data_IF_812254049179
#
_entry.id   IF_812254049179
#
_cell.length_a   1.000
_cell.length_b   1.000
_cell.length_c   1.000
_cell.angle_alpha   90.00
_cell.angle_beta   90.00
_cell.angle_gamma   90.00
#
_symmetry.space_group_name_H-M   'P 1'
#
loop_
_entity.id
_entity.type
_entity.pdbx_description
1 polymer ?
#
# COMPACT_ATOMS: atom_id res chain seq x y z
N UNK A 1 13.43 -6.98 -1.21
CA UNK A 1 14.75 -8.42 -1.10
C UNK A 1 13.80 -9.44 -1.58
N UNK A 2 14.06 -10.16 -2.19
CA UNK A 2 13.64 -11.57 -2.42
C UNK A 2 13.84 -12.38 -1.39
N UNK A 3 12.96 -13.52 -1.03
CA UNK A 3 13.10 -14.13 -0.04
C UNK A 3 12.50 -15.86 -0.76
N UNK A 4 13.00 -16.65 -0.74
CA UNK A 4 12.51 -18.04 -1.35
C UNK A 4 12.74 -19.06 0.08
N UNK A 5 11.87 -19.32 0.19
CA UNK A 5 11.76 -20.38 1.62
C UNK A 5 11.18 -21.74 1.04
N UNK A 6 11.87 -22.57 1.53
CA UNK A 6 10.97 -24.29 1.29
C UNK A 6 11.39 -25.12 2.39
N UNK A 7 10.42 -25.75 2.39
CA UNK A 7 10.08 -26.99 3.84
C UNK A 7 9.20 -27.97 4.03
N UNK A 8 10.14 -28.69 4.43
CA UNK A 8 9.32 -30.05 4.23
C UNK A 8 9.22 -31.09 5.29
N UNK A 9 7.61 -30.80 5.76
CA UNK A 9 7.06 -31.15 6.97
C UNK A 9 6.04 -32.39 6.74
N UNK A 10 4.77 -32.30 6.62
CA UNK A 10 3.69 -33.16 6.29
C UNK A 10 3.34 -32.76 4.61
N UNK A 11 3.51 -31.57 4.91
CA UNK A 11 3.78 -31.99 3.12
C UNK A 11 4.69 -30.67 2.67
N UNK A 12 4.81 -30.03 1.03
CA UNK A 12 5.92 -29.60 1.06
C UNK A 12 5.40 -27.87 1.03
N UNK A 13 5.97 -27.33 1.74
CA UNK A 13 5.76 -25.45 1.84
C UNK A 13 6.95 -25.13 0.99
N UNK A 14 6.41 -24.08 -0.04
CA UNK A 14 6.84 -23.64 -0.84
C UNK A 14 6.75 -21.68 -0.49
N UNK A 15 7.54 -20.73 -0.29
CA UNK A 15 6.76 -19.42 -0.33
C UNK A 15 8.08 -18.99 -0.49
N UNK A 16 7.67 -17.64 -1.70
CA UNK A 16 8.42 -16.85 -2.70
C UNK A 16 7.60 -15.25 -2.22
N UNK A 17 8.46 -14.96 -1.61
CA UNK A 17 8.19 -13.18 -1.62
C UNK A 17 9.48 -12.18 -2.30
N UNK A 18 8.99 -11.13 -2.85
CA UNK A 18 9.78 -10.17 -3.29
C UNK A 18 9.30 -8.93 -2.95
N UNK A 19 10.13 -7.76 -2.30
CA UNK A 19 9.62 -6.71 -2.35
C UNK A 19 10.93 -5.47 -2.67
N UNK A 20 10.28 -4.69 -3.51
CA UNK A 20 11.66 -3.67 -4.57
C UNK A 20 10.93 -2.81 -4.75
N UNK A 21 11.43 -1.48 -4.17
CA UNK A 21 11.42 -0.18 -4.43
C UNK A 21 12.17 0.54 -5.13
N UNK A 22 12.20 1.40 -6.48
CA UNK A 22 12.73 1.73 -6.80
C UNK A 22 12.49 3.55 -7.56
N UNK A 23 13.77 4.33 -6.72
CA UNK A 23 13.66 5.64 -6.96
C UNK A 23 14.86 6.40 -7.66
N UNK A 24 14.27 6.69 -8.87
CA UNK A 24 14.57 7.15 -10.17
C UNK A 24 14.83 8.36 -10.27
N UNK A 25 15.77 9.04 -9.63
CA UNK A 25 16.16 10.82 -9.76
C UNK A 25 16.12 11.76 -10.85
N UNK A 26 15.16 11.58 -12.40
CA UNK A 26 15.61 12.37 -13.50
C UNK A 26 16.22 13.30 -13.44
N UNK A 27 15.75 14.60 -12.69
CA UNK A 27 16.63 15.89 -12.14
C UNK A 27 16.39 16.24 -10.54
N UNK A 28 16.64 17.44 -11.01
CA UNK A 28 16.14 18.41 -9.22
C UNK A 28 14.54 18.19 -8.88
N UNK A 29 13.65 18.28 -10.13
CA UNK A 29 12.55 18.29 -9.90
C UNK A 29 11.45 17.41 -10.39
N UNK A 30 12.10 16.43 -10.80
CA UNK A 30 10.94 15.26 -11.26
C UNK A 30 11.86 13.71 -10.55
N UNK A 31 11.25 13.16 -10.02
CA UNK A 31 10.97 11.60 -9.50
C UNK A 31 10.56 10.92 -10.22
N UNK A 32 10.74 9.07 -10.53
CA UNK A 32 9.85 8.24 -10.69
C UNK A 32 10.50 6.94 -9.62
N UNK A 33 9.11 6.70 -9.13
CA UNK A 33 8.74 6.04 -7.82
C UNK A 33 8.15 4.38 -8.45
N UNK A 34 9.38 3.51 -8.43
CA UNK A 34 8.42 2.21 -8.71
C UNK A 34 8.53 0.95 -7.71
N UNK A 35 7.00 0.80 -6.94
CA UNK A 35 7.00 -0.26 -5.81
C UNK A 35 6.70 -1.55 -6.36
N UNK A 36 7.25 -2.43 -6.20
CA UNK A 36 6.79 -3.63 -6.49
C UNK A 36 7.00 -4.56 -5.11
N UNK A 37 6.14 -5.06 -4.84
CA UNK A 37 5.77 -6.51 -3.86
C UNK A 37 5.05 -7.60 -4.34
N UNK A 38 5.42 -8.97 -4.01
CA UNK A 38 4.74 -9.76 -4.50
C UNK A 38 4.81 -11.11 -3.59
N UNK A 39 3.59 -11.67 -3.00
CA UNK A 39 3.93 -12.74 -2.15
C UNK A 39 3.32 -14.26 -2.68
N UNK A 40 4.04 -15.40 -2.99
CA UNK A 40 3.39 -16.50 -3.18
C UNK A 40 3.59 -17.79 -2.36
N UNK A 41 2.74 -18.25 -1.91
CA UNK A 41 2.83 -19.64 -0.64
C UNK A 41 2.48 -20.72 -1.19
N UNK A 42 2.53 -22.04 -1.06
CA UNK A 42 1.78 -22.75 -1.39
C UNK A 42 2.22 -23.89 -0.34
N UNK A 43 0.91 -24.96 0.45
CA UNK A 43 1.41 -26.43 1.19
C UNK A 43 0.75 -27.47 0.36
N UNK A 44 2.01 -28.44 0.06
CA UNK A 44 1.37 -29.13 -1.24
C UNK A 44 0.92 -28.54 -2.38
N UNK A 45 0.01 -29.15 -2.48
CA UNK A 45 -0.82 -28.55 -4.05
C UNK A 45 -1.86 -27.24 -3.93
N UNK A 46 -2.15 -27.12 -2.80
CA UNK A 46 -2.59 -26.04 -1.81
C UNK A 46 -2.57 -24.46 -2.22
N UNK A 47 -2.63 -23.72 -2.51
CA UNK A 47 -2.58 -22.15 -2.75
C UNK A 47 -2.88 -21.81 -1.33
N UNK A 48 -1.86 -21.30 -0.37
CA UNK A 48 -2.19 -20.40 0.65
C UNK A 48 -2.07 -18.96 0.47
N UNK A 49 -1.21 -18.56 -0.14
CA UNK A 49 -1.26 -17.05 -0.41
C UNK A 49 -0.43 -17.03 -1.72
N UNK A 50 -1.93 -15.99 -2.56
CA UNK A 50 -1.01 -15.03 -3.98
C UNK A 50 -1.40 -14.13 -3.62
N UNK A 51 -0.08 -13.05 -3.65
CA UNK A 51 -0.89 -11.42 -3.98
C UNK A 51 0.52 -10.95 -4.46
N UNK A 52 0.15 -9.85 -4.59
CA UNK A 52 1.04 -8.71 -5.43
C UNK A 52 -0.07 -7.39 -5.51
N UNK A 53 1.31 -6.38 -5.45
CA UNK A 53 1.00 -4.80 -5.52
C UNK A 53 2.12 -4.35 -6.74
N UNK A 54 1.78 -3.89 -7.79
CA UNK A 54 2.53 -2.67 -8.66
C UNK A 54 2.48 -1.41 -8.63
N UNK A 55 3.08 -0.62 -7.89
CA UNK A 55 2.80 1.07 -8.22
C UNK A 55 3.46 1.81 -8.55
N UNK A 56 3.25 2.70 -9.73
CA UNK A 56 3.97 3.45 -10.88
C UNK A 56 3.91 5.18 -10.17
N UNK A 57 4.98 5.83 -9.62
CA UNK A 57 4.44 7.03 -9.78
C UNK A 57 5.58 7.89 -10.49
N UNK A 58 5.04 9.28 -10.77
CA UNK A 58 5.65 10.48 -11.45
C UNK A 58 5.70 11.45 -10.28
N UNK A 59 6.57 11.81 -10.21
CA UNK A 59 6.44 12.83 -8.94
C UNK A 59 6.97 14.44 -9.39
N UNK A 60 6.37 15.22 -10.13
CA UNK A 60 7.21 16.64 -10.32
C UNK A 60 6.46 17.41 -8.91
N UNK A 61 8.21 18.14 -8.68
CA UNK A 61 8.25 19.41 -7.47
C UNK A 61 8.18 20.96 -8.40
N UNK A 62 6.87 21.09 -7.97
CA UNK A 62 6.57 22.47 -8.66
C UNK A 62 7.46 23.60 -7.82
N UNK A 63 7.15 23.18 -6.69
CA UNK A 63 7.91 24.58 -5.73
C UNK A 63 8.79 23.66 -4.82
N UNK A 64 9.23 24.44 -3.08
CA UNK A 64 9.71 24.07 -2.55
C UNK A 64 8.71 23.20 -1.78
N UNK A 65 7.40 23.21 -1.57
CA UNK A 65 6.55 22.66 -0.97
C UNK A 65 5.54 22.29 -1.33
N UNK A 66 5.58 22.45 -2.72
CA UNK A 66 4.23 21.80 -3.37
C UNK A 66 4.45 20.48 -4.39
N UNK A 67 3.73 19.57 -4.50
CA UNK A 67 4.13 18.46 -5.93
C UNK A 67 2.98 17.97 -6.22
N UNK A 68 2.88 17.40 -7.05
CA UNK A 68 1.87 16.88 -8.46
C UNK A 68 2.77 15.81 -8.54
N UNK A 69 1.57 14.42 -8.67
CA UNK A 69 2.15 13.36 -8.61
C UNK A 69 1.00 12.30 -9.68
N UNK A 70 0.80 12.18 -10.69
CA UNK A 70 0.30 11.17 -11.40
C UNK A 70 0.27 9.70 -10.84
N UNK A 71 -0.50 8.65 -11.09
CA UNK A 71 0.24 7.25 -10.42
C UNK A 71 -0.92 6.16 -11.22
N UNK A 72 -0.13 4.99 -11.54
CA UNK A 72 -1.34 3.66 -11.40
C UNK A 72 -0.72 2.45 -10.89
N UNK A 73 -1.71 2.03 -10.19
CA UNK A 73 -1.63 0.80 -9.38
C UNK A 73 -2.24 -0.24 -9.69
N UNK A 74 -1.47 -1.76 -9.85
CA UNK A 74 -1.73 -2.97 -9.69
C UNK A 74 -2.07 -3.70 -8.42
N UNK A 75 -3.15 -4.42 -8.25
CA UNK A 75 -3.20 -4.66 -7.28
C UNK A 75 -3.93 -6.67 -7.04
N UNK A 76 -3.59 -7.64 -6.72
CA UNK A 76 -4.19 -8.66 -6.86
C UNK A 76 -4.14 -9.40 -5.27
N UNK A 77 -4.84 -10.14 -4.82
CA UNK A 77 -5.21 -11.07 -3.43
C UNK A 77 -5.89 -11.82 -3.57
N UNK A 78 -5.64 -13.29 -4.16
CA UNK A 78 -6.34 -14.01 -4.03
C UNK A 78 -6.79 -14.75 -3.09
N UNK A 79 -6.30 -15.27 -2.20
CA UNK A 79 -6.34 -15.62 -0.61
C UNK A 79 -7.88 -14.69 -0.34
N UNK A 80 -8.09 -13.50 -0.54
CA UNK A 80 -8.63 -12.58 -0.47
C UNK A 80 -9.97 -12.31 -1.03
N UNK A 81 -10.13 -13.23 -2.17
CA UNK A 81 -11.08 -13.34 -3.31
C UNK A 81 -11.05 -12.21 -4.04
N UNK A 82 -9.69 -10.92 -4.02
CA UNK A 82 -9.42 -10.08 -4.63
C UNK A 82 -8.47 -10.51 -6.16
N UNK A 83 -9.76 -10.56 -7.18
CA UNK A 83 -8.57 -11.13 -8.25
C UNK A 83 -8.10 -10.33 -8.74
N UNK A 84 -8.48 -9.14 -9.11
CA UNK A 84 -7.94 -7.80 -9.54
C UNK A 84 -8.00 -6.33 -9.21
N UNK A 85 -7.07 -5.40 -9.42
CA UNK A 85 -7.89 -4.09 -8.47
C UNK A 85 -6.49 -3.33 -9.55
N UNK A 86 -7.25 -2.23 -10.30
CA UNK A 86 -6.29 -1.26 -11.32
C UNK A 86 -6.90 0.31 -10.38
N UNK A 87 -6.13 1.22 -10.24
CA UNK A 87 -6.08 2.29 -10.05
C UNK A 87 -5.35 3.03 -10.69
N UNK A 88 -5.48 4.28 -10.85
CA UNK A 88 -5.03 5.31 -11.58
C UNK A 88 -5.94 6.64 -11.22
N UNK A 89 -4.55 7.81 -10.89
CA UNK A 89 -5.02 8.86 -10.64
C UNK A 89 -3.77 9.94 -10.66
N UNK A 90 -4.67 11.61 -10.26
CA UNK A 90 -3.83 11.99 -9.75
C UNK A 90 -3.54 12.90 -8.51
N UNK A 91 -2.59 12.60 -8.14
CA UNK A 91 -2.13 13.58 -6.44
C UNK A 91 -1.93 14.96 -5.92
N UNK A 92 -1.98 15.90 -6.01
CA UNK A 92 -1.42 17.26 -5.09
C UNK A 92 -1.11 16.64 -3.92
N UNK A 93 0.45 17.04 -3.42
CA UNK A 93 1.33 16.94 -2.09
C UNK A 93 1.60 18.61 -1.83
N UNK A 94 1.16 18.75 -0.36
CA UNK A 94 1.72 20.18 0.04
C UNK A 94 2.52 19.68 1.24
N UNK A 95 3.87 20.12 1.94
CA UNK A 95 4.37 20.32 2.63
C UNK A 95 3.80 21.24 3.65
N UNK A 96 3.44 20.29 5.01
CA UNK A 96 3.06 21.62 5.81
C UNK A 96 4.11 22.13 7.07
N UNK A 97 5.01 20.92 7.12
CA UNK A 97 5.98 21.31 8.24
C UNK A 97 7.29 19.97 7.42
N UNK A 98 8.79 21.16 7.98
CA UNK A 98 9.53 20.83 7.51
C UNK A 98 10.63 21.35 8.33
N UNK A 99 11.32 20.71 9.00
CA UNK A 99 12.09 21.14 10.04
C UNK A 99 13.14 20.11 10.15
N UNK A 100 14.48 20.21 11.16
CA UNK A 100 14.99 18.53 11.20
C UNK A 100 14.97 17.89 11.85
N UNK A 101 13.49 17.55 12.62
CA UNK A 101 13.21 16.44 13.53
C UNK A 101 12.05 16.13 13.13
N UNK A 102 10.97 17.20 11.92
CA UNK A 102 9.68 16.75 11.63
C UNK A 102 9.38 17.29 10.44
N UNK A 103 8.92 16.43 9.35
CA UNK A 103 8.37 16.09 8.30
C UNK A 103 6.82 16.02 8.06
N UNK A 104 5.96 16.82 7.71
CA UNK A 104 4.00 16.80 7.67
C UNK A 104 4.11 17.11 5.77
N UNK A 105 3.13 15.89 5.40
CA UNK A 105 2.54 16.50 4.17
C UNK A 105 1.28 16.48 4.33
N UNK A 106 -0.06 16.80 3.46
CA UNK A 106 -1.31 16.56 3.47
C UNK A 106 -1.60 16.52 1.86
N UNK A 107 -2.14 15.12 1.07
CA UNK A 107 -1.79 15.56 -0.23
C UNK A 107 -3.70 14.92 -0.35
N UNK A 108 -4.13 15.80 -1.65
CA UNK A 108 -5.51 15.30 -2.16
C UNK A 108 -5.49 15.21 -3.33
N UNK A 109 -6.25 14.23 -3.80
CA UNK A 109 -5.92 13.72 -4.93
C UNK A 109 -7.80 13.11 -5.60
N UNK A 110 -7.65 12.66 -6.77
CA UNK A 110 -8.61 11.90 -7.72
C UNK A 110 -8.51 10.55 -8.34
N UNK A 111 -8.66 9.65 -8.37
CA UNK A 111 -8.41 7.96 -8.95
C UNK A 111 -9.51 7.83 -9.54
N UNK A 112 -9.18 6.94 -10.74
CA UNK A 112 -10.02 6.07 -11.01
C UNK A 112 -9.85 4.65 -10.11
N UNK A 113 -10.58 3.68 -9.97
CA UNK A 113 -10.63 2.56 -9.48
C UNK A 113 -11.51 1.58 -10.48
N UNK A 114 -10.91 0.13 -10.76
CA UNK A 114 -11.34 -0.86 -11.34
C UNK A 114 -11.22 -1.83 -10.16
N UNK A 115 -12.47 -3.02 -9.53
CA UNK A 115 -11.73 -4.20 -8.88
C UNK A 115 -12.93 -5.16 -9.32
N UNK A 116 -12.38 -6.28 -9.61
CA UNK A 116 -12.72 -7.66 -9.42
C UNK A 116 -12.70 -8.33 -8.38
N UNK A 117 -13.46 -9.43 -7.95
CA UNK A 117 -13.26 -9.90 -6.81
C UNK A 117 -14.47 -11.36 -6.84
N UNK A 118 -14.29 -12.40 -6.22
CA UNK A 118 -14.58 -13.59 -6.85
C UNK A 118 -15.67 -13.53 -5.16
N UNK A 119 -16.75 -13.55 -5.55
CA UNK A 119 -18.05 -13.76 -4.33
C UNK A 119 -17.15 -14.92 -3.44
N UNK A 120 -17.52 -15.06 -1.88
CA UNK A 120 -16.86 -16.13 -1.33
C UNK A 120 -18.26 -17.35 -1.21
N UNK A 121 -19.07 -17.11 -1.37
CA UNK A 121 -20.49 -18.32 -1.45
C UNK A 121 -21.51 -18.01 -2.87
N UNK A 122 -21.40 -18.17 -4.03
CA UNK A 122 -21.61 -17.94 -5.24
C UNK A 122 -22.89 -19.37 -5.06
N UNK A 123 -24.24 -18.92 -5.32
CA UNK A 123 -25.32 -19.39 -5.40
C UNK A 123 -25.90 -19.25 -6.60
N UNK A 124 -27.16 -19.84 -7.15
CA UNK A 124 -27.81 -19.53 -8.41
C UNK A 124 -28.62 -17.98 -8.54
N UNK A 125 -28.34 -17.32 -7.68
CA UNK A 125 -28.74 -15.81 -7.24
C UNK A 125 -27.93 -14.79 -7.31
N UNK A 126 -26.52 -15.63 -7.11
CA UNK A 126 -25.20 -14.10 -6.93
C UNK A 126 -24.26 -14.87 -7.97
N UNK A 127 -23.79 -13.75 -8.69
CA UNK A 127 -22.42 -14.09 -9.62
C UNK A 127 -21.60 -14.62 -8.89
N UNK A 128 -20.60 -15.31 -9.57
CA UNK A 128 -19.12 -15.88 -9.09
C UNK A 128 -18.23 -14.41 -9.09
N UNK A 129 -18.57 -13.66 -9.85
CA UNK A 129 -17.68 -12.40 -9.42
C UNK A 129 -18.38 -11.39 -8.99
N UNK A 130 -18.07 -9.87 -8.51
CA UNK A 130 -18.40 -8.85 -8.24
C UNK A 130 -17.72 -7.88 -9.13
N UNK A 131 -17.76 -6.89 -9.82
CA UNK A 131 -17.31 -5.78 -10.08
C UNK A 131 -17.54 -4.20 -10.32
N UNK A 132 -16.42 -3.41 -9.72
CA UNK A 132 -16.91 -2.22 -9.54
C UNK A 132 -15.98 -1.31 -10.45
N UNK A 133 -16.18 -0.12 -10.62
CA UNK A 133 -15.67 0.77 -11.37
C UNK A 133 -16.46 2.38 -10.82
N UNK A 134 -15.53 3.17 -9.92
CA UNK A 134 -15.77 4.09 -9.68
C UNK A 134 -14.64 5.24 -9.71
N UNK A 135 -14.72 6.85 -9.60
CA UNK A 135 -14.10 8.00 -9.61
C UNK A 135 -14.02 8.00 -7.79
N UNK A 136 -13.00 8.13 -7.27
CA UNK A 136 -12.82 7.96 -5.89
C UNK A 136 -12.33 9.69 -5.68
N UNK A 137 -12.33 10.13 -4.54
CA UNK A 137 -11.28 11.25 -4.38
C UNK A 137 -10.60 10.34 -2.87
N UNK A 138 -9.23 11.04 -2.81
CA UNK A 138 -8.36 10.65 -1.81
C UNK A 138 -7.94 11.68 -0.81
N UNK A 139 -7.86 11.80 0.27
CA UNK A 139 -7.18 12.29 1.44
C UNK A 139 -5.87 11.91 2.08
N UNK A 140 -4.98 12.31 1.97
CA UNK A 140 -3.72 11.77 3.52
C UNK A 140 -3.25 12.85 4.02
N UNK A 141 -2.70 12.46 5.15
CA UNK A 141 -1.98 12.81 5.81
C UNK A 141 -0.52 11.83 6.37
N UNK A 142 0.08 12.55 5.95
CA UNK A 142 1.75 11.74 6.32
C UNK A 142 2.31 12.33 7.69
N UNK A 143 2.88 12.10 8.27
CA UNK A 143 4.18 12.35 9.16
C UNK A 143 4.64 11.76 9.73
N UNK A 144 6.31 12.39 9.39
CA UNK A 144 7.71 11.68 10.13
C UNK A 144 8.37 12.63 11.05
N UNK A 145 8.70 11.86 12.12
CA UNK A 145 9.20 12.54 13.33
C UNK A 145 10.65 11.42 13.95
N UNK A 146 11.40 12.22 13.41
CA UNK A 146 12.33 11.85 14.45
C UNK A 146 12.75 12.06 15.62
N UNK A 147 12.45 11.11 16.71
CA UNK A 147 12.10 10.77 18.30
C UNK A 147 13.66 11.09 19.01
N UNK A 148 14.57 10.41 18.39
CA UNK A 148 15.65 10.48 18.78
C UNK A 148 16.62 10.61 17.82
N UNK A 149 17.93 10.50 17.71
CA UNK A 149 19.16 10.01 16.70
C UNK A 149 18.88 8.77 15.87
N UNK A 150 18.22 7.56 16.78
CA UNK A 150 18.53 6.42 16.07
C UNK A 150 16.86 5.84 16.16
N UNK A 151 15.74 6.26 16.52
CA UNK A 151 14.33 6.57 16.38
C UNK A 151 13.89 7.17 15.67
N UNK A 152 13.12 6.67 14.47
CA UNK A 152 11.87 7.55 13.46
C UNK A 152 10.75 7.16 13.55
N UNK A 153 9.79 7.77 13.70
CA UNK A 153 8.23 7.36 13.59
C UNK A 153 7.71 8.16 12.72
N UNK A 154 7.11 7.31 11.74
CA UNK A 154 6.46 7.40 10.48
C UNK A 154 4.76 6.84 10.40
N UNK A 155 4.01 7.90 10.38
CA UNK A 155 2.21 7.49 10.09
C UNK A 155 1.76 8.36 8.97
N UNK A 156 0.98 7.86 8.50
CA UNK A 156 0.08 7.93 7.56
C UNK A 156 -1.78 7.80 7.60
N UNK A 157 -1.90 8.81 7.65
CA UNK A 157 -3.95 8.60 7.72
C UNK A 157 -4.04 8.77 6.28
N UNK A 158 -5.37 7.75 5.55
CA UNK A 158 -5.24 7.99 4.63
C UNK A 158 -7.22 7.64 4.16
N UNK A 159 -8.22 8.88 3.64
CA UNK A 159 -9.56 8.93 3.56
C UNK A 159 -9.83 8.60 1.90
N UNK A 160 -10.39 7.79 1.83
CA UNK A 160 -10.65 7.36 0.49
C UNK A 160 -12.38 7.34 -0.14
N UNK A 161 -13.20 8.07 -0.75
CA UNK A 161 -14.49 7.80 -0.90
C UNK A 161 -14.98 8.30 -2.57
N UNK A 162 -16.33 8.05 -2.73
CA UNK A 162 -16.61 7.87 -3.78
C UNK A 162 -17.21 10.06 -3.57
N UNK A 163 -17.04 10.46 -4.92
CA UNK A 163 -17.93 12.01 -4.55
C UNK A 163 -19.68 12.28 -4.34
N UNK A 164 -19.97 10.68 -5.11
CA UNK A 164 -21.27 10.37 -5.01
C UNK A 164 -21.96 10.19 -3.35
N UNK A 165 -20.72 10.06 -2.30
CA UNK A 165 -21.28 8.90 -1.01
C UNK A 165 -20.29 9.51 -0.17
N UNK A 166 -20.17 10.41 -0.32
CA UNK A 166 -18.44 11.31 0.48
C UNK A 166 -18.50 10.89 2.34
N UNK A 167 -19.35 10.87 3.19
CA UNK A 167 -19.76 10.14 4.19
C UNK A 167 -20.54 8.76 4.22
N UNK A 168 -20.70 8.33 3.50
CA UNK A 168 -22.04 6.61 3.55
C UNK A 168 -20.78 5.85 3.37
N UNK A 169 -20.05 6.06 2.40
CA UNK A 169 -19.03 4.70 2.27
C UNK A 169 -17.86 4.92 1.83
N UNK A 170 -16.96 5.45 3.03
CA UNK A 170 -15.31 5.78 3.17
C UNK A 170 -15.04 4.48 3.47
N UNK A 171 -13.35 4.52 2.69
CA UNK A 171 -12.04 3.30 2.78
C UNK A 171 -11.81 4.41 3.75
N UNK A 172 -11.00 3.95 4.99
CA UNK A 172 -10.01 4.18 5.69
C UNK A 172 -8.83 3.71 5.76
N UNK A 173 -8.16 4.26 5.62
CA UNK A 173 -6.39 3.57 5.61
C UNK A 173 -5.21 4.20 6.50
N UNK A 174 -4.40 3.39 7.05
CA UNK A 174 -3.38 3.90 8.81
C UNK A 174 -2.14 3.13 8.09
N UNK A 175 -1.56 3.50 8.18
CA UNK A 175 0.20 2.98 8.59
C UNK A 175 0.60 3.82 9.47
N UNK A 176 1.87 3.11 10.05
CA UNK A 176 2.87 3.53 11.28
C UNK A 176 4.23 2.62 11.18
N UNK A 177 5.29 3.35 10.85
CA UNK A 177 6.51 2.31 10.80
C UNK A 177 7.66 3.35 11.62
N UNK A 178 7.74 2.30 12.62
CA UNK A 178 8.87 2.80 13.75
C UNK A 178 10.33 2.35 13.12
N UNK A 179 10.85 2.96 13.15
CA UNK A 179 12.37 2.57 12.52
C UNK A 179 13.46 2.67 13.74
N UNK A 180 14.10 2.00 14.07
CA UNK A 180 15.43 2.14 14.93
C UNK A 180 16.46 1.74 14.32
N UNK A 181 17.48 2.67 14.13
CA UNK A 181 18.91 2.11 13.53
C UNK A 181 19.78 2.03 14.23
N UNK A 182 20.35 0.91 13.77
CA UNK A 182 21.31 0.45 14.46
C UNK A 182 23.02 0.97 14.34
N UNK A 183 22.89 0.95 13.04
CA UNK A 183 24.23 1.93 12.41
C UNK A 183 23.58 3.02 11.70
N UNK A 184 24.52 3.98 11.34
CA UNK A 184 24.11 4.22 10.45
C UNK A 184 23.64 4.31 8.72
N UNK A 185 24.10 2.93 8.10
CA UNK A 185 23.39 2.16 7.24
C UNK A 185 22.77 0.63 7.40
N UNK A 186 21.81 0.25 8.38
CA UNK A 186 21.16 -0.57 9.12
C UNK A 186 20.53 -0.21 10.45
N UNK A 187 19.33 -0.70 9.67
CA UNK A 187 17.75 -0.37 11.09
C UNK A 187 16.80 -1.80 11.19
N UNK A 188 16.55 -1.64 12.00
CA UNK A 188 15.36 -2.25 12.01
C UNK A 188 13.82 -1.56 12.10
N UNK A 189 13.09 -2.03 11.13
CA UNK A 189 11.55 -1.10 11.48
C UNK A 189 10.76 -2.11 11.35
N UNK A 190 9.37 -1.52 12.56
CA UNK A 190 8.32 -2.31 12.38
C UNK A 190 6.75 -1.40 11.76
N UNK A 191 6.64 -2.16 10.79
CA UNK A 191 5.39 -1.56 10.15
C UNK A 191 4.03 -2.47 10.75
N UNK A 192 3.13 -0.98 10.92
CA UNK A 192 1.59 -1.52 10.91
C UNK A 192 1.00 -1.00 10.19
N UNK A 193 -0.17 -1.64 9.44
CA UNK A 193 -1.07 -0.92 8.95
C UNK A 193 -2.28 -1.44 8.88
N UNK A 194 -3.50 -0.61 8.53
CA UNK A 194 -5.07 -0.53 8.86
C UNK A 194 -5.64 -0.59 7.59
N UNK A 195 -6.94 -0.89 7.14
CA UNK A 195 -7.36 -0.74 6.16
C UNK A 195 -8.79 -1.38 6.51
N UNK A 196 -9.25 0.24 6.39
CA UNK A 196 -10.88 -0.43 6.73
C UNK A 196 -11.96 0.22 5.64
N UNK A 197 -12.75 -0.48 5.03
CA UNK A 197 -13.76 -0.87 4.05
C UNK A 197 -14.96 -0.40 4.52
N UNK A 198 -15.88 0.31 4.29
CA UNK A 198 -17.46 0.53 5.09
C UNK A 198 -18.01 -0.04 3.94
N UNK A 199 -17.85 -0.34 3.03
CA UNK A 199 -18.90 -0.96 1.94
C UNK A 199 -17.82 -1.78 1.17
N UNK A 200 -17.95 -2.98 1.24
CA UNK A 200 -16.55 -4.11 0.36
C UNK A 200 -17.71 -4.42 -0.34
N UNK A 201 -17.61 -4.54 -2.19
CA UNK A 201 -17.91 -5.05 -3.10
C UNK A 201 -18.13 -6.23 -3.25
N UNK A 202 -17.97 -7.41 -2.11
CA UNK A 202 -18.22 -9.26 -1.55
C UNK A 202 -18.47 -9.18 0.10
N UNK A 203 -19.46 -9.65 0.47
CA UNK A 203 -19.18 -10.06 2.03
C UNK A 203 -18.30 -10.85 2.50
N UNK A 204 -17.03 -9.50 2.32
CA UNK A 204 -15.70 -9.95 3.36
C UNK A 204 -15.26 -9.46 4.47
N UNK A 205 -14.69 -9.41 5.25
CA UNK A 205 -13.86 -8.62 6.57
C UNK A 205 -13.63 -6.90 6.08
N UNK A 206 -14.45 -6.16 6.70
CA UNK A 206 -14.31 -4.66 6.63
C UNK A 206 -12.84 -4.30 6.79
N UNK A 207 -12.30 -4.64 8.20
CA UNK A 207 -11.09 -4.71 8.54
C UNK A 207 -9.98 -5.27 8.49
N UNK A 208 -8.73 -4.73 7.97
CA UNK A 208 -7.65 -5.44 7.39
C UNK A 208 -6.41 -4.59 8.02
N UNK A 209 -5.94 -5.67 8.47
CA UNK A 209 -4.49 -5.29 9.40
C UNK A 209 -3.05 -5.98 9.05
N UNK A 210 -2.11 -5.55 8.79
CA UNK A 210 -1.32 -6.59 9.05
C UNK A 210 0.49 -5.64 9.97
N UNK A 211 1.03 -6.64 9.96
CA UNK A 211 2.06 -6.32 11.44
C UNK A 211 3.31 -7.07 10.57
N UNK A 212 4.14 -6.43 10.37
CA UNK A 212 5.79 -6.38 9.86
C UNK A 212 6.78 -6.36 10.80
N UNK A 213 8.21 -6.86 10.56
CA UNK A 213 9.27 -6.40 11.14
C UNK A 213 10.40 -6.48 10.07
N UNK A 214 11.46 -5.75 9.93
CA UNK A 214 11.95 -6.08 8.42
C UNK A 214 13.16 -5.35 8.98
N UNK A 215 14.72 -5.90 8.40
CA UNK A 215 16.01 -5.36 8.45
C UNK A 215 16.07 -4.06 7.33
N UNK A 216 16.26 -2.55 7.63
CA UNK A 216 16.75 -1.68 6.11
C UNK A 216 18.20 -1.72 6.44
N UNK A 217 18.64 -1.82 5.00
CA UNK A 217 20.21 -1.45 4.66
C UNK A 217 20.02 -0.51 3.59
N UNK A 218 20.68 0.33 3.70
CA UNK A 218 20.88 1.21 2.77
C UNK A 218 22.75 1.34 2.28
N UNK A 219 23.08 1.82 1.23
CA UNK A 219 23.86 1.66 -0.09
C UNK A 219 24.32 3.34 0.05
#
# INVERSE_FOLDING_TARGET
>A
MPILDFKTEKANVFTLKNTANLNLLLNRNRVINLINKFEFSTYGKMLIVSGGYLHLEYRYLLDHAFEVYPYAESQWAESRGMNHKISAGLQSRYRLINTKCSLMFAAVGLFFEYEKWQHPAPDANTPEHAYSRSIKTHLSLSYKLQLTEKWTLTTTGIYQTRPDSTFNKPRYGGAADLTYNITPTVGIVGTYRLIYDTDPIVPVRKDYNTMEVALNISF
#
